data_IF_946308016267
#
_entry.id   IF_946308016267
#
_cell.length_a   1.000
_cell.length_b   1.000
_cell.length_c   1.000
_cell.angle_alpha   90.00
_cell.angle_beta   90.00
_cell.angle_gamma   90.00
#
_symmetry.space_group_name_H-M   'P 1'
#
loop_
_entity.id
_entity.type
_entity.pdbx_description
1 polymer ?
#
# COMPACT_ATOMS: atom_id res chain seq x y z
N UNK A 1 3.24 -31.91 17.52
CA UNK A 1 3.54 -30.26 17.51
C UNK A 1 4.22 -30.37 16.03
N UNK A 2 2.88 -29.37 15.49
CA UNK A 2 3.05 -28.90 13.76
C UNK A 2 4.47 -27.60 14.18
N UNK A 3 4.86 -27.84 13.04
CA UNK A 3 6.39 -26.75 12.81
C UNK A 3 5.59 -25.40 12.66
N UNK A 4 5.45 -24.49 13.33
CA UNK A 4 5.59 -22.86 13.05
C UNK A 4 5.78 -22.50 11.54
N UNK A 5 4.82 -22.21 10.79
CA UNK A 5 5.24 -22.06 9.26
C UNK A 5 6.55 -20.86 9.44
N UNK A 6 7.96 -21.59 8.77
CA UNK A 6 8.87 -20.69 8.42
C UNK A 6 8.37 -19.82 7.52
N UNK A 7 8.00 -18.64 8.52
CA UNK A 7 7.62 -16.90 7.70
C UNK A 7 9.05 -16.31 6.91
N UNK A 8 8.44 -16.28 5.50
CA UNK A 8 9.32 -15.77 4.54
C UNK A 8 10.06 -14.58 4.51
N UNK A 9 11.60 -13.93 4.90
CA UNK A 9 12.44 -12.68 4.60
C UNK A 9 11.37 -12.00 4.03
N UNK A 10 10.94 -10.48 4.80
CA UNK A 10 10.42 -9.35 3.92
C UNK A 10 11.05 -8.23 4.10
N UNK A 11 12.02 -7.52 2.77
CA UNK A 11 13.21 -7.02 2.16
C UNK A 11 12.12 -5.26 2.48
N UNK A 12 11.22 -5.38 2.04
CA UNK A 12 10.13 -4.21 1.93
C UNK A 12 10.11 -3.86 3.55
N UNK A 13 9.58 -4.30 3.97
CA UNK A 13 9.67 -4.17 5.91
C UNK A 13 11.35 -4.02 6.54
N UNK A 14 12.19 -4.21 6.12
CA UNK A 14 13.60 -3.96 6.38
C UNK A 14 14.03 -2.81 6.22
N UNK A 15 13.74 -2.25 4.96
CA UNK A 15 13.92 -0.92 4.09
C UNK A 15 13.45 0.18 4.73
N UNK A 16 11.64 -0.02 4.89
CA UNK A 16 10.88 0.64 6.04
C UNK A 16 11.58 0.87 7.29
N UNK A 17 11.58 0.01 7.77
CA UNK A 17 12.04 0.12 8.83
C UNK A 17 13.59 0.68 9.37
N UNK A 18 14.70 0.98 8.70
CA UNK A 18 15.71 1.47 8.39
C UNK A 18 15.86 2.56 7.91
N UNK A 19 14.69 3.53 6.81
CA UNK A 19 14.27 4.73 6.55
C UNK A 19 13.73 5.40 7.89
N UNK A 20 12.54 5.06 7.85
CA UNK A 20 11.96 5.18 9.49
C UNK A 20 13.04 5.69 10.55
N UNK A 21 14.50 4.43 10.90
CA UNK A 21 14.95 4.96 11.67
C UNK A 21 15.93 5.72 11.68
N UNK A 22 16.33 6.29 10.40
CA UNK A 22 17.19 7.39 9.80
C UNK A 22 16.58 8.83 9.95
N UNK A 23 15.48 8.67 9.43
CA UNK A 23 14.68 10.04 9.77
C UNK A 23 14.20 10.32 11.08
N UNK A 24 14.36 9.16 11.94
CA UNK A 24 14.22 9.70 13.52
C UNK A 24 15.10 9.85 13.86
N UNK A 25 16.80 9.78 13.63
CA UNK A 25 17.89 9.94 13.88
C UNK A 25 17.98 8.71 15.34
N UNK A 26 17.84 7.66 15.13
CA UNK A 26 18.00 6.61 15.58
C UNK A 26 18.53 5.94 15.54
N UNK A 27 19.82 5.56 16.06
CA UNK A 27 21.07 4.34 15.87
C UNK A 27 20.29 2.92 15.98
N UNK A 28 21.35 1.91 14.91
CA UNK A 28 20.39 0.98 15.02
C UNK A 28 20.72 0.22 16.57
N UNK A 29 21.91 0.30 17.58
CA UNK A 29 22.07 0.07 18.72
C UNK A 29 21.14 0.40 19.79
N UNK A 30 20.50 1.86 19.39
CA UNK A 30 19.59 2.58 20.21
C UNK A 30 18.02 1.79 20.19
N UNK A 31 17.95 1.31 18.57
CA UNK A 31 16.56 0.69 18.23
C UNK A 31 16.61 -0.71 19.41
N UNK A 32 17.49 -1.55 19.17
CA UNK A 32 17.99 -2.58 19.70
C UNK A 32 18.07 -2.49 21.41
N UNK A 33 18.15 -1.52 21.89
CA UNK A 33 17.76 -1.51 23.04
C UNK A 33 16.33 -1.06 23.26
N UNK A 34 15.67 -0.32 22.69
CA UNK A 34 13.78 -0.05 23.24
C UNK A 34 13.19 -1.36 22.70
N UNK A 35 14.14 -2.17 22.11
CA UNK A 35 12.96 -3.63 21.37
C UNK A 35 13.42 -4.47 22.34
N UNK A 36 14.36 -4.96 22.81
CA UNK A 36 14.80 -5.82 23.90
C UNK A 36 16.15 -6.93 23.09
N UNK A 37 16.50 -6.47 22.02
CA UNK A 37 17.10 -7.20 20.49
C UNK A 37 19.06 -6.85 20.70
N UNK A 38 19.23 -7.21 20.38
CA UNK A 38 21.09 -6.98 19.74
C UNK A 38 20.71 -6.52 18.67
N UNK A 39 21.39 -5.58 18.64
CA UNK A 39 22.14 -4.26 17.40
C UNK A 39 22.32 -5.63 16.09
N UNK A 40 22.49 -6.46 16.15
CA UNK A 40 22.87 -7.53 14.66
C UNK A 40 21.63 -7.87 14.44
N UNK A 41 20.87 -8.37 15.40
CA UNK A 41 19.42 -8.60 15.42
C UNK A 41 18.67 -7.59 14.22
N UNK A 42 18.59 -6.47 15.26
CA UNK A 42 18.02 -4.95 13.74
C UNK A 42 18.61 -4.96 12.63
N UNK A 43 19.89 -5.04 12.63
CA UNK A 43 20.65 -5.34 11.11
C UNK A 43 20.63 -6.20 10.40
N UNK A 44 19.65 -7.30 10.67
CA UNK A 44 19.50 -8.37 10.15
C UNK A 44 18.19 -8.07 9.67
N UNK A 45 16.70 -7.48 10.56
CA UNK A 45 15.91 -6.93 9.77
C UNK A 45 15.80 -6.07 8.73
N UNK A 46 16.77 -4.96 9.53
CA UNK A 46 16.51 -3.60 8.00
C UNK A 46 17.23 -4.23 6.66
N UNK A 47 18.32 -5.07 6.73
CA UNK A 47 18.75 -6.05 5.39
C UNK A 47 17.63 -7.29 4.76
N UNK A 48 16.53 -7.29 5.36
CA UNK A 48 15.51 -8.18 4.95
C UNK A 48 15.80 -9.88 5.46
N UNK A 49 16.97 -9.85 6.05
CA UNK A 49 17.09 -11.28 5.83
C UNK A 49 16.11 -12.26 7.43
N UNK A 50 15.94 -11.30 8.10
CA UNK A 50 14.92 -11.97 9.83
C UNK A 50 14.17 -11.30 10.06
N UNK A 51 12.67 -11.88 9.82
CA UNK A 51 11.58 -10.85 10.46
C UNK A 51 11.92 -10.85 11.95
N UNK A 52 11.32 -9.63 12.32
CA UNK A 52 11.22 -9.57 13.74
C UNK A 52 9.83 -10.81 13.85
N UNK A 53 9.82 -10.69 15.56
CA UNK A 53 8.73 -11.84 16.32
C UNK A 53 7.70 -10.81 16.15
N UNK A 54 6.32 -10.78 16.15
CA UNK A 54 4.96 -10.46 16.73
C UNK A 54 5.48 -9.38 17.38
N UNK A 55 5.72 -9.76 18.67
CA UNK A 55 5.94 -8.51 20.26
C UNK A 55 6.99 -7.21 19.61
N UNK A 56 7.78 -7.34 19.01
CA UNK A 56 8.90 -6.53 18.22
C UNK A 56 8.55 -5.95 16.97
N UNK A 57 7.47 -6.78 16.13
CA UNK A 57 6.45 -6.15 15.00
C UNK A 57 5.91 -4.69 15.69
N UNK A 58 4.79 -5.10 16.30
CA UNK A 58 4.06 -4.25 17.01
C UNK A 58 4.76 -3.26 17.83
N UNK A 59 5.54 -3.25 18.46
CA UNK A 59 6.18 -2.07 19.24
C UNK A 59 7.06 -1.39 18.29
N UNK A 60 7.81 -1.70 17.08
CA UNK A 60 8.30 -1.09 15.73
C UNK A 60 7.18 -0.36 15.28
N UNK A 61 6.15 -0.66 14.83
CA UNK A 61 4.92 -0.49 14.40
C UNK A 61 4.18 0.90 14.98
N UNK A 62 3.91 0.54 16.53
CA UNK A 62 3.86 1.79 17.26
C UNK A 62 4.68 2.38 17.54
N UNK A 63 5.97 2.53 17.32
CA UNK A 63 7.14 3.63 17.27
C UNK A 63 7.16 4.01 15.91
N UNK A 64 6.99 3.67 14.86
CA UNK A 64 6.79 4.57 13.22
C UNK A 64 5.12 5.21 13.67
N UNK A 65 4.22 4.63 14.30
CA UNK A 65 3.07 5.53 14.56
C UNK A 65 3.13 6.91 15.23
N UNK A 66 4.19 6.98 16.19
CA UNK A 66 3.96 7.90 17.48
C UNK A 66 4.11 9.26 17.02
N UNK A 67 4.78 9.51 15.62
CA UNK A 67 5.06 11.16 15.15
C UNK A 67 4.28 11.05 13.75
N UNK A 68 3.37 11.06 13.42
CA UNK A 68 2.75 10.15 12.17
C UNK A 68 2.13 11.84 12.18
N UNK A 69 2.35 11.86 10.67
CA UNK A 69 1.53 13.20 10.08
C UNK A 69 0.20 12.88 9.21
N UNK A 70 -0.87 12.59 10.55
CA UNK A 70 -2.00 12.20 10.05
C UNK A 70 -2.74 13.40 9.21
N UNK A 71 -2.47 14.63 9.47
CA UNK A 71 -2.87 16.02 8.74
C UNK A 71 -2.43 15.46 7.02
N UNK A 72 -1.36 15.21 7.01
CA UNK A 72 -1.16 14.95 5.01
C UNK A 72 -1.46 14.04 4.80
N UNK A 73 -2.13 12.34 5.53
CA UNK A 73 -3.01 11.45 5.39
C UNK A 73 -4.35 11.68 5.05
N UNK A 74 -4.52 12.90 5.86
CA UNK A 74 -6.51 13.31 5.64
C UNK A 74 -6.37 14.51 4.66
N UNK A 75 -5.11 15.07 4.48
CA UNK A 75 -5.08 15.76 3.32
C UNK A 75 -5.52 15.67 2.38
N UNK A 76 -4.45 14.21 1.50
CA UNK A 76 -4.40 13.08 0.64
C UNK A 76 -5.77 12.61 0.21
N UNK A 77 -6.45 12.07 1.31
CA UNK A 77 -8.14 11.10 1.32
C UNK A 77 -8.85 12.45 0.58
N UNK A 78 -8.75 13.77 1.25
CA UNK A 78 -9.95 15.06 0.74
C UNK A 78 -9.44 15.26 -0.27
N UNK A 79 -8.27 15.63 -0.61
CA UNK A 79 -8.29 15.69 -2.50
C UNK A 79 -8.57 14.57 -3.37
N UNK A 80 -8.31 13.57 -3.13
CA UNK A 80 -9.00 11.90 -3.77
C UNK A 80 -10.32 12.22 -3.49
N UNK A 81 -11.24 12.53 -2.46
CA UNK A 81 -12.68 12.83 -2.57
C UNK A 81 -13.24 13.95 -3.53
N UNK A 82 -12.35 14.89 -3.12
CA UNK A 82 -12.84 15.74 -3.82
C UNK A 82 -12.55 16.24 -5.58
N UNK A 83 -11.51 15.14 -6.37
CA UNK A 83 -11.28 15.05 -7.12
C UNK A 83 -12.77 15.15 -8.31
N UNK A 84 -12.24 15.78 -9.12
CA UNK A 84 -13.41 15.93 -10.38
C UNK A 84 -12.74 14.34 -11.56
N UNK A 85 -11.60 14.11 -11.37
CA UNK A 85 -11.36 13.10 -11.57
C UNK A 85 -11.49 11.59 -11.46
N UNK A 86 -11.53 10.57 -12.09
CA UNK A 86 -11.72 9.12 -11.71
C UNK A 86 -10.78 8.46 -10.95
N UNK A 87 -10.47 8.91 -9.35
CA UNK A 87 -9.70 8.61 -8.70
C UNK A 87 -9.89 7.53 -7.64
N UNK A 88 -9.43 6.78 -6.77
CA UNK A 88 -9.41 6.04 -5.65
C UNK A 88 -8.42 5.80 -5.23
N UNK A 89 -8.44 5.54 -3.87
CA UNK A 89 -7.19 5.10 -3.07
C UNK A 89 -7.33 3.73 -2.20
N UNK A 90 -6.12 2.62 -2.40
CA UNK A 90 -6.07 1.76 -1.76
C UNK A 90 -5.66 0.72 -1.01
N UNK A 91 -5.15 -0.08 -0.48
CA UNK A 91 -4.10 -0.37 0.24
C UNK A 91 -3.31 -1.70 -0.50
N UNK A 92 -2.44 -1.16 -1.09
CA UNK A 92 -1.61 -1.59 -2.08
C UNK A 92 -1.56 -3.41 -2.24
N UNK A 93 -1.19 -4.25 -0.87
CA UNK A 93 -1.76 -5.70 -0.57
C UNK A 93 -2.98 -6.25 -1.03
N UNK A 94 -3.90 -5.64 0.01
CA UNK A 94 -5.08 -6.41 0.08
C UNK A 94 -6.57 -5.92 -1.18
N UNK A 95 -6.16 -4.52 -1.47
CA UNK A 95 -6.55 -3.93 -1.95
C UNK A 95 -8.21 -3.47 -1.69
N UNK A 96 -8.05 -3.14 -0.11
CA UNK A 96 -9.38 -2.56 0.42
C UNK A 96 -9.47 -1.00 -0.13
N UNK A 97 -10.86 -0.82 -0.27
CA UNK A 97 -10.52 0.81 -0.46
C UNK A 97 -10.74 1.97 0.73
N UNK A 98 -9.89 2.93 0.41
CA UNK A 98 -9.59 3.66 1.65
C UNK A 98 -10.72 5.04 1.64
N UNK A 99 -10.51 5.41 0.07
CA UNK A 99 -11.18 6.48 -0.32
C UNK A 99 -11.57 6.78 -2.07
N UNK A 100 -12.69 7.33 -2.16
CA UNK A 100 -12.86 7.37 -3.90
C UNK A 100 -13.39 9.00 -4.00
N UNK A 101 -13.51 9.07 -5.71
CA UNK A 101 -13.70 10.45 -5.65
C UNK A 101 -15.23 10.34 -6.03
N UNK A 102 -15.78 11.53 -6.08
CA UNK A 102 -17.19 11.38 -6.51
C UNK A 102 -17.29 10.59 -8.21
N UNK A 103 -16.47 11.55 -8.73
CA UNK A 103 -16.12 10.91 -10.37
C UNK A 103 -16.04 9.50 -10.44
N UNK A 104 -15.75 9.00 -9.19
CA UNK A 104 -15.19 7.02 -9.46
C UNK A 104 -16.61 6.41 -8.85
N UNK A 105 -17.15 7.27 -8.16
CA UNK A 105 -18.28 6.70 -7.27
C UNK A 105 -19.73 6.82 -8.27
N UNK A 106 -19.81 7.62 -9.13
CA UNK A 106 -20.84 8.15 -10.05
C UNK A 106 -20.21 6.99 -11.28
N UNK A 107 -18.89 6.80 -11.59
CA UNK A 107 -18.71 5.55 -12.46
C UNK A 107 -19.36 4.41 -11.98
N UNK A 108 -19.09 3.45 -10.80
CA UNK A 108 -19.17 2.39 -10.16
C UNK A 108 -20.87 2.32 -10.32
N UNK A 109 -21.53 3.43 -9.85
CA UNK A 109 -22.67 3.16 -10.26
C UNK A 109 -23.33 3.02 -8.46
N UNK A 110 -22.12 2.66 -7.52
CA UNK A 110 -22.21 2.18 -6.03
C UNK A 110 -21.93 3.86 -5.11
N UNK A 111 -22.66 3.70 -3.77
CA UNK A 111 -22.26 4.68 -3.40
C UNK A 111 -20.96 4.03 -2.20
N UNK A 112 -19.67 5.28 -2.24
CA UNK A 112 -18.78 4.62 -1.53
C UNK A 112 -18.65 3.94 -0.54
N UNK A 113 -19.19 4.35 0.17
CA UNK A 113 -19.44 3.79 1.37
C UNK A 113 -19.61 2.71 1.98
N UNK A 114 -20.25 1.89 0.70
CA UNK A 114 -20.97 0.49 0.60
C UNK A 114 -19.05 -0.15 0.39
N UNK A 115 -18.52 0.39 -0.21
CA UNK A 115 -16.99 -0.26 -0.73
C UNK A 115 -16.31 -0.32 0.47
N UNK A 116 -16.16 0.81 1.32
CA UNK A 116 -15.10 1.24 1.89
C UNK A 116 -14.84 -0.12 2.78
N UNK A 117 -13.81 -0.44 2.80
CA UNK A 117 -12.98 -1.35 3.68
C UNK A 117 -12.43 -2.61 3.04
N UNK A 118 -13.96 -2.53 1.88
CA UNK A 118 -13.89 -3.79 0.91
C UNK A 118 -12.68 -4.09 0.07
N UNK A 119 -12.00 -4.97 -0.08
CA UNK A 119 -11.41 -5.81 -1.02
C UNK A 119 -11.82 -5.24 -2.77
N UNK A 120 -11.25 -4.59 -3.80
CA UNK A 120 -11.87 -4.37 -4.67
C UNK A 120 -11.51 -4.94 -5.78
N UNK A 121 -10.58 -6.38 -5.44
CA UNK A 121 -9.73 -7.14 -6.14
C UNK A 121 -11.02 -8.10 -7.08
N UNK A 122 -11.32 -8.28 -6.37
CA UNK A 122 -13.12 -9.31 -6.74
C UNK A 122 -14.24 -8.35 -8.18
N UNK A 123 -13.67 -7.47 -8.62
CA UNK A 123 -13.67 -6.71 -9.47
C UNK A 123 -13.14 -6.72 -10.50
N UNK A 124 -11.93 -6.93 -9.96
CA UNK A 124 -10.81 -6.73 -11.61
C UNK A 124 -11.28 -7.53 -12.86
N UNK A 125 -10.88 -6.95 -13.56
CA UNK A 125 -10.98 -7.21 -15.04
C UNK A 125 -9.41 -8.39 -15.33
N UNK A 126 -9.71 -8.99 -16.25
CA UNK A 126 -8.56 -9.98 -16.59
C UNK A 126 -6.82 -8.83 -16.51
N UNK A 127 -7.20 -7.43 -17.60
CA UNK A 127 -6.24 -6.39 -17.51
C UNK A 127 -5.45 -6.12 -16.35
N UNK A 128 -6.10 -5.87 -15.55
CA UNK A 128 -5.79 -5.57 -13.98
C UNK A 128 -5.23 -6.43 -13.46
N UNK A 129 -5.69 -7.83 -13.52
CA UNK A 129 -5.21 -9.03 -13.28
C UNK A 129 -3.56 -9.52 -13.15
N UNK A 130 -3.85 -9.19 -14.68
CA UNK A 130 -2.52 -9.44 -15.47
C UNK A 130 -1.21 -8.27 -14.91
N UNK A 131 -1.98 -6.95 -15.20
CA UNK A 131 -0.98 -6.08 -14.48
C UNK A 131 -1.08 -5.88 -12.68
N UNK A 132 -1.42 -6.44 -12.27
CA UNK A 132 -1.20 -6.98 -10.94
C UNK A 132 -0.19 -7.74 -10.42
N UNK A 133 -0.50 -8.88 -11.48
CA UNK A 133 0.90 -10.25 -11.28
C UNK A 133 2.53 -9.71 -11.95
N UNK A 134 2.18 -8.57 -13.11
CA UNK A 134 2.99 -7.70 -13.58
C UNK A 134 4.42 -6.92 -12.17
N UNK A 135 3.47 -6.75 -11.20
CA UNK A 135 4.13 -5.47 -10.25
C UNK A 135 5.50 -6.19 -9.42
N UNK A 136 5.82 -7.67 -9.41
CA UNK A 136 6.93 -8.21 -8.85
C UNK A 136 7.68 -7.96 -10.04
N UNK A 137 7.34 -8.42 -11.06
CA UNK A 137 8.78 -8.06 -12.14
C UNK A 137 9.32 -7.01 -12.18
N UNK A 138 8.76 -5.90 -12.47
CA UNK A 138 8.55 -4.36 -12.41
C UNK A 138 9.55 -3.61 -11.05
N UNK A 139 9.95 -5.15 -9.96
CA UNK A 139 10.42 -4.34 -8.50
C UNK A 139 9.69 -3.49 -7.93
N UNK A 140 7.85 -3.47 -8.01
CA UNK A 140 7.12 -2.50 -7.75
C UNK A 140 6.97 -2.59 -5.63
N UNK A 141 7.40 -4.09 -5.31
CA UNK A 141 7.76 -3.55 -3.94
C UNK A 141 9.35 -3.55 -3.43
N UNK A 142 10.37 -3.52 -4.02
CA UNK A 142 11.59 -3.08 -4.18
C UNK A 142 11.55 -1.22 -4.31
N UNK A 143 11.04 -0.52 -4.61
CA UNK A 143 10.65 0.41 -4.71
C UNK A 143 12.03 1.10 -5.98
N UNK A 144 12.01 -0.18 -6.96
CA UNK A 144 11.81 0.41 -8.34
C UNK A 144 11.48 1.06 -9.49
N UNK A 145 10.38 0.71 -9.09
CA UNK A 145 9.11 1.54 -9.95
C UNK A 145 7.87 1.91 -9.11
N UNK A 146 7.76 2.75 -8.94
CA UNK A 146 6.55 3.77 -8.24
C UNK A 146 5.31 3.54 -9.02
N UNK A 147 5.35 3.98 -10.20
CA UNK A 147 4.23 3.89 -11.21
C UNK A 147 4.01 2.71 -12.00
N UNK A 148 2.42 2.52 -12.40
CA UNK A 148 2.50 1.55 -13.64
C UNK A 148 1.41 2.10 -14.63
N UNK A 149 1.39 2.78 -15.25
CA UNK A 149 0.26 2.79 -16.69
C UNK A 149 -0.26 1.41 -17.49
N UNK A 150 -1.32 1.45 -17.48
CA UNK A 150 -1.93 0.01 -18.38
C UNK A 150 -3.12 0.01 -19.36
N UNK A 151 -3.74 -0.13 -20.35
CA UNK A 151 -5.03 -0.66 -20.90
C UNK A 151 -5.82 -1.24 -20.10
N UNK A 152 -7.14 -0.57 -19.93
CA UNK A 152 -7.66 -2.09 -19.47
C UNK A 152 -9.36 -1.95 -20.35
N UNK A 153 -10.25 -3.06 -20.22
CA UNK A 153 -11.26 -3.61 -20.96
C UNK A 153 -12.42 -2.27 -20.70
N UNK A 154 -13.28 -2.13 -21.23
CA UNK A 154 -14.64 -1.32 -20.41
C UNK A 154 -16.00 -2.32 -19.99
N UNK A 155 -15.84 -2.04 -18.92
CA UNK A 155 -17.37 -3.38 -19.07
C UNK A 155 -18.37 -2.10 -18.29
N UNK A 156 -20.04 -2.14 -19.21
CA UNK A 156 -21.06 -1.84 -18.77
C UNK A 156 -21.53 -2.86 -17.44
N UNK A 157 -22.26 -2.43 -16.53
CA UNK A 157 -22.73 -3.03 -15.48
C UNK A 157 -21.91 -3.89 -14.61
N UNK A 158 -22.89 -5.16 -14.53
CA UNK A 158 -22.14 -5.92 -13.28
C UNK A 158 -20.88 -6.88 -12.88
N UNK A 159 -20.19 -7.38 -12.44
CA UNK A 159 -20.35 -6.79 -10.91
C UNK A 159 -19.88 -5.10 -10.49
N UNK A 160 -19.12 -4.82 -11.40
CA UNK A 160 -18.99 -2.99 -11.15
C UNK A 160 -18.86 -2.56 -12.55
N UNK A 161 -19.63 -1.40 -12.76
CA UNK A 161 -18.92 -0.43 -14.10
C UNK A 161 -17.29 -0.07 -13.82
N UNK A 162 -17.02 -0.43 -15.56
CA UNK A 162 -15.90 0.09 -15.30
C UNK A 162 -15.59 1.13 -17.16
N UNK A 163 -15.44 2.28 -17.38
CA UNK A 163 -15.21 3.15 -18.53
C UNK A 163 -13.52 3.49 -18.64
N UNK A 164 -12.84 3.09 -17.88
CA UNK A 164 -11.69 4.16 -18.28
C UNK A 164 -10.99 2.91 -19.45
N UNK A 165 -10.21 3.75 -20.20
CA UNK A 165 -9.75 2.53 -21.46
C UNK A 165 -8.40 2.72 -20.25
N UNK A 166 -7.84 3.68 -19.48
CA UNK A 166 -6.34 3.36 -19.23
C UNK A 166 -6.83 3.55 -17.77
N UNK A 167 -5.99 2.74 -17.22
CA UNK A 167 -5.40 2.86 -15.42
C UNK A 167 -3.87 3.49 -15.37
N UNK A 168 -3.71 4.67 -14.49
CA UNK A 168 -2.59 4.46 -13.60
C UNK A 168 -3.00 4.22 -12.25
N UNK A 169 -1.64 3.47 -11.72
CA UNK A 169 -1.32 2.97 -10.68
C UNK A 169 -0.14 3.71 -9.68
N UNK A 170 -0.18 4.36 -8.96
CA UNK A 170 1.23 5.13 -7.77
C UNK A 170 1.22 5.09 -7.05
N UNK A 171 2.10 3.94 -6.55
CA UNK A 171 2.63 3.65 -4.95
C UNK A 171 3.03 4.63 -4.41
N UNK A 172 2.39 4.84 -2.91
CA UNK A 172 3.48 5.85 -2.00
C UNK A 172 3.12 5.29 -0.22
N UNK A 173 3.78 5.40 0.03
CA UNK A 173 3.29 5.30 2.15
C UNK A 173 2.53 6.35 2.99
N UNK A 174 1.54 5.72 3.23
CA UNK A 174 0.79 6.85 4.45
C UNK A 174 1.41 7.40 5.65
N UNK A 175 1.81 8.29 5.94
CA UNK A 175 2.13 8.68 7.34
C UNK A 175 2.10 6.96 8.89
N UNK A 176 0.54 6.23 7.91
CA UNK A 176 0.45 4.95 8.79
C UNK A 176 1.99 3.83 8.26
N UNK A 177 2.80 4.36 7.50
CA UNK A 177 3.37 3.27 7.29
C UNK A 177 3.01 2.36 6.07
N UNK A 178 1.69 2.39 5.95
CA UNK A 178 0.51 1.53 5.11
C UNK A 178 1.02 2.11 3.49
N UNK A 179 1.58 0.83 3.01
CA UNK A 179 1.72 0.92 1.53
C UNK A 179 0.31 1.08 0.22
N UNK A 180 -0.07 2.30 0.00
CA UNK A 180 -1.19 2.38 -0.66
C UNK A 180 -1.34 2.71 -1.95
N UNK A 181 -1.99 2.47 -2.53
CA UNK A 181 -1.83 2.55 -4.60
C UNK A 181 -2.88 3.54 -4.69
N UNK A 182 -2.76 4.85 -5.52
CA UNK A 182 -3.72 5.62 -5.74
C UNK A 182 -3.83 5.58 -7.31
N UNK A 183 -4.90 4.74 -7.85
CA UNK A 183 -5.63 4.82 -8.81
C UNK A 183 -6.49 5.70 -9.89
N UNK A 184 -5.92 6.41 -10.95
CA UNK A 184 -6.53 7.42 -11.63
C UNK A 184 -6.87 6.47 -12.96
N UNK A 185 -8.22 6.64 -13.35
CA UNK A 185 -8.43 6.22 -14.51
C UNK A 185 -9.29 7.43 -15.78
N UNK A 186 -8.67 7.28 -17.03
CA UNK A 186 -8.74 8.21 -17.98
C UNK A 186 -8.99 7.47 -19.41
N UNK A 187 -9.01 8.15 -20.68
CA UNK A 187 -9.32 7.71 -21.53
C UNK A 187 -8.57 7.98 -22.79
N UNK A 188 -7.64 8.80 -22.40
CA UNK A 188 -6.83 9.01 -23.64
C UNK A 188 -5.43 9.14 -22.57
N UNK A 189 -4.34 8.63 -23.39
CA UNK A 189 -3.03 8.23 -22.96
C UNK A 189 -2.66 9.64 -23.37
#
# INVERSE_FOLDING_TARGET
>A
MKPLPQIAPDVEFGRRLRHWRRESDIKQARLADILGVTQATVSRWEKGVQRPAPVQLDLIDQMMTRKRNFRLDQAIKRLVIHSNQRVHLIEDRSHRLLCASQAREHEWQRDCSDLLGTSLWRFATPEIAVAEKSLHVLGWHEDQTDHLTFETSRRDGAPMRIVDSYILWERFFLSDGTAVRLTTGFDHA
#
